data_IF_613987903997
#
_entry.id   IF_613987903997
#
_cell.length_a   1.000
_cell.length_b   1.000
_cell.length_c   1.000
_cell.angle_alpha   90.00
_cell.angle_beta   90.00
_cell.angle_gamma   90.00
#
_symmetry.space_group_name_H-M   'P 1'
#
loop_
_entity.id
_entity.type
_entity.pdbx_description
1 polymer ?
#
# COMPACT_ATOMS: atom_id res chain seq x y z
N UNK A 1 10.61 15.25 7.14
CA UNK A 1 9.59 14.17 7.23
C UNK A 1 9.94 13.22 6.18
N UNK A 2 9.51 11.56 6.52
CA UNK A 2 10.00 10.92 5.44
C UNK A 2 8.33 10.40 4.58
N UNK A 3 8.50 10.30 3.40
CA UNK A 3 7.73 9.62 2.86
C UNK A 3 8.07 8.42 1.91
N UNK A 4 6.57 7.65 1.85
CA UNK A 4 6.72 6.10 1.53
C UNK A 4 5.84 6.02 0.32
N UNK A 5 7.04 5.64 -0.37
CA UNK A 5 6.25 5.09 -1.90
C UNK A 5 5.80 3.84 -2.37
N UNK A 6 4.84 3.36 -2.81
CA UNK A 6 3.73 2.42 -2.56
C UNK A 6 3.66 1.54 -3.25
N UNK A 7 3.96 0.36 -4.09
CA UNK A 7 3.91 0.29 -5.55
C UNK A 7 3.18 -1.47 -5.44
N UNK A 8 1.86 -1.27 -5.75
CA UNK A 8 1.44 -2.64 -6.12
C UNK A 8 2.07 -3.40 -6.76
N UNK A 9 2.30 -4.58 -6.72
CA UNK A 9 3.01 -5.69 -7.16
C UNK A 9 2.20 -6.87 -7.52
N UNK A 10 1.25 -7.01 -6.92
CA UNK A 10 0.05 -8.20 -6.72
C UNK A 10 -1.01 -8.10 -7.28
N UNK A 11 -1.88 -8.97 -7.74
CA UNK A 11 -3.25 -8.18 -7.70
C UNK A 11 -4.01 -8.95 -6.82
N UNK A 12 -5.05 -7.64 -6.25
CA UNK A 12 -6.00 -8.08 -5.33
C UNK A 12 -6.99 -8.86 -5.53
N UNK A 13 -7.18 -9.23 -6.64
CA UNK A 13 -8.19 -10.46 -7.08
C UNK A 13 -7.82 -11.66 -6.09
N UNK A 14 -8.74 -12.61 -5.48
CA UNK A 14 -8.35 -13.72 -4.60
C UNK A 14 -8.27 -12.81 -2.57
N UNK A 15 -8.08 -12.28 -2.75
CA UNK A 15 -7.55 -11.35 -1.42
C UNK A 15 -9.21 -11.17 -0.55
N UNK A 16 -9.22 -11.25 0.36
CA UNK A 16 -10.32 -10.54 1.41
C UNK A 16 -10.60 -8.79 1.05
N UNK A 17 -12.09 -8.65 1.47
CA UNK A 17 -12.70 -7.52 1.00
C UNK A 17 -11.62 -6.35 2.23
N UNK A 18 -10.76 -6.84 3.36
CA UNK A 18 -10.32 -6.26 4.27
C UNK A 18 -9.26 -5.81 3.91
N UNK A 19 -8.23 -6.34 2.98
CA UNK A 19 -7.28 -6.25 2.27
C UNK A 19 -7.30 -5.03 1.16
N UNK A 20 -8.83 -5.55 0.56
CA UNK A 20 -9.17 -5.06 -1.02
C UNK A 20 -9.26 -3.29 -0.18
N UNK A 21 -10.07 -2.76 0.82
CA UNK A 21 -10.39 -1.91 1.39
C UNK A 21 -9.06 -1.29 1.86
N UNK A 22 -8.28 -1.78 2.67
CA UNK A 22 -7.09 -0.98 2.28
C UNK A 22 -6.13 -0.75 1.23
N UNK A 23 -5.83 -1.20 0.37
CA UNK A 23 -5.52 -0.68 -1.07
C UNK A 23 -5.76 0.33 -1.50
N UNK A 24 -7.15 0.12 -1.63
CA UNK A 24 -8.12 1.53 -1.88
C UNK A 24 -7.71 2.67 -1.11
N UNK A 25 -8.07 2.13 0.37
CA UNK A 25 -7.36 3.55 0.85
C UNK A 25 -6.03 4.21 0.96
N UNK A 26 -5.20 3.14 0.16
CA UNK A 26 -4.27 3.88 -0.30
C UNK A 26 -3.88 4.37 -1.34
N UNK A 27 -4.93 4.33 -1.96
CA UNK A 27 -5.14 5.07 -3.66
C UNK A 27 -4.30 3.61 -4.69
N UNK A 28 -4.14 2.82 -4.43
CA UNK A 28 -3.40 1.52 -4.96
C UNK A 28 -4.90 0.85 -5.81
N UNK A 29 -4.91 0.76 -7.09
CA UNK A 29 -6.19 0.21 -7.97
C UNK A 29 -5.80 -0.93 -8.74
N UNK A 30 -4.45 -0.78 -9.12
CA UNK A 30 -4.22 -1.95 -10.34
C UNK A 30 -2.58 -2.49 -10.08
N UNK A 31 -2.06 -3.27 -10.47
CA UNK A 31 -0.57 -3.91 -10.26
C UNK A 31 0.17 -2.15 -10.92
N UNK A 32 1.41 -2.93 -10.68
CA UNK A 32 2.29 -1.14 -11.24
C UNK A 32 1.92 -0.28 -10.55
N UNK A 33 0.73 0.25 -10.04
CA UNK A 33 0.63 1.47 -9.86
C UNK A 33 1.07 1.76 -8.27
N UNK A 34 2.00 2.88 -8.18
CA UNK A 34 2.65 3.58 -7.05
C UNK A 34 2.07 4.81 -6.75
N UNK A 35 2.25 5.35 -5.41
CA UNK A 35 1.37 5.94 -4.56
C UNK A 35 2.80 6.54 -3.83
N UNK A 36 2.69 7.62 -3.61
CA UNK A 36 3.30 7.97 -2.32
C UNK A 36 2.02 8.92 -1.37
N UNK A 37 2.79 8.43 0.04
CA UNK A 37 2.01 8.61 1.15
C UNK A 37 2.94 9.42 2.51
N UNK A 38 2.90 10.51 3.08
CA UNK A 38 3.84 10.96 4.16
C UNK A 38 3.94 9.69 5.20
N UNK A 39 4.52 8.99 5.68
CA UNK A 39 4.90 8.51 7.05
C UNK A 39 4.18 8.92 8.38
N UNK A 40 3.33 7.72 8.61
CA UNK A 40 2.62 7.93 9.88
C UNK A 40 2.49 5.90 10.54
N UNK A 41 2.12 6.41 11.95
CA UNK A 41 1.92 4.98 12.84
C UNK A 41 0.73 4.44 11.65
N UNK A 42 -0.17 5.00 11.55
CA UNK A 42 -1.65 4.63 10.54
C UNK A 42 -1.26 4.11 9.17
N UNK A 43 -0.35 4.62 8.69
CA UNK A 43 -0.46 4.10 7.24
C UNK A 43 0.87 3.19 7.74
N UNK A 44 1.70 3.40 8.14
CA UNK A 44 2.78 1.93 8.77
C UNK A 44 1.81 0.98 8.85
N UNK A 45 0.31 0.58 9.92
CA UNK A 45 -1.00 -0.43 10.14
C UNK A 45 -1.12 -1.01 8.42
N UNK A 46 -1.66 0.34 8.06
CA UNK A 46 -2.13 -0.65 6.70
C UNK A 46 -1.45 -1.28 5.89
N UNK A 47 -0.14 -0.36 5.49
CA UNK A 47 1.16 -1.16 4.59
C UNK A 47 1.12 -2.59 5.07
N UNK A 48 1.42 -2.79 6.15
CA UNK A 48 1.63 -4.59 7.04
C UNK A 48 0.54 -5.15 6.77
N UNK A 49 -0.89 -4.82 6.80
CA UNK A 49 -1.71 -5.65 6.39
C UNK A 49 -1.96 -6.19 5.39
N UNK A 50 -1.08 -4.96 3.97
CA UNK A 50 -1.20 -5.62 3.01
C UNK A 50 0.25 -6.02 2.30
N UNK A 51 1.16 -5.83 2.99
CA UNK A 51 2.66 -6.04 2.67
C UNK A 51 3.11 -7.06 1.92
N UNK A 52 2.06 -8.53 1.65
CA UNK A 52 2.52 -9.11 0.36
C UNK A 52 2.15 -8.95 -0.80
N UNK A 53 1.64 -7.76 -0.67
CA UNK A 53 0.79 -7.17 -2.45
C UNK A 53 1.52 -6.25 -2.86
N UNK A 54 2.42 -5.44 -1.97
CA UNK A 54 3.04 -4.32 -2.19
C UNK A 54 4.44 -4.15 -2.00
N UNK A 55 5.35 -3.25 -2.38
CA UNK A 55 6.71 -2.99 -2.22
C UNK A 55 6.78 -1.61 -1.87
N UNK A 56 7.04 -1.51 -0.57
CA UNK A 56 7.59 0.19 0.26
C UNK A 56 8.67 0.44 0.04
N UNK A 57 9.18 1.66 -0.18
CA UNK A 57 10.18 2.18 0.08
C UNK A 57 10.02 3.59 0.64
N UNK A 58 11.12 3.77 1.15
CA UNK A 58 11.12 5.04 2.04
C UNK A 58 11.91 6.07 1.47
N UNK A 59 11.47 7.01 1.24
CA UNK A 59 12.17 8.47 0.70
C UNK A 59 11.96 9.44 1.82
N UNK A 60 13.24 10.32 1.72
CA UNK A 60 13.99 11.54 2.63
C UNK A 60 13.30 12.55 2.07
#
# INVERSE_FOLDING_TARGET
>A
MSTLAIKQVKSANGTDKSQRATLRTLGLRRIGQIVERPDSPQLRGMVHKVQHLIVVEEKS
#
